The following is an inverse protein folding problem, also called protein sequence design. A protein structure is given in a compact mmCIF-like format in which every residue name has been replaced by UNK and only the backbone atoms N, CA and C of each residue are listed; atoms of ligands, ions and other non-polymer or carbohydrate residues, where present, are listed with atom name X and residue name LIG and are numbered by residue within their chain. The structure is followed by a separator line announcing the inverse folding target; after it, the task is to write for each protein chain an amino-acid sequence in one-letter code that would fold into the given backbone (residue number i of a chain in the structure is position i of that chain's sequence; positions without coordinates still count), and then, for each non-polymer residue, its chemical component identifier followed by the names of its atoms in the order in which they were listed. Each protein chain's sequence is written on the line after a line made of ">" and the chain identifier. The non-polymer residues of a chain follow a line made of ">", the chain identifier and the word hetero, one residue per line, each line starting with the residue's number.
data_IF_098133990822
#
_entry.id   IF_098133990822
#
_cell.length_a   1.000
_cell.length_b   1.000
_cell.length_c   1.000
_cell.angle_alpha   90.00
_cell.angle_beta   90.00
_cell.angle_gamma   90.00
#
_symmetry.space_group_name_H-M   'P 1'
#
loop_
_entity.id
_entity.type
_entity.pdbx_description
1 polymer ?
#
# COMPACT_ATOMS: atom_id res chain seq x y z
N UNK A 1 -16.21 0.75 28.70
CA UNK A 1 -15.99 -0.46 28.69
C UNK A 1 -14.41 -0.69 28.64
N UNK A 2 -14.03 -1.61 29.71
CA UNK A 2 -12.23 -1.69 29.53
C UNK A 2 -11.63 -2.92 28.61
N UNK A 3 -10.75 -3.23 28.76
CA UNK A 3 -10.31 -4.29 27.16
C UNK A 3 -10.66 -5.66 27.62
N UNK A 4 -10.64 -5.69 28.87
CA UNK A 4 -10.99 -7.37 29.24
C UNK A 4 -12.73 -7.65 29.05
N UNK A 5 -13.46 -6.56 29.34
CA UNK A 5 -15.06 -6.78 28.89
C UNK A 5 -15.03 -6.96 27.51
N UNK A 6 -14.64 -5.94 26.53
CA UNK A 6 -14.82 -6.30 25.42
C UNK A 6 -13.83 -7.32 24.68
N UNK A 7 -12.72 -7.31 25.32
CA UNK A 7 -12.61 -9.44 24.66
C UNK A 7 -13.49 -10.13 24.94
N UNK A 8 -13.80 -10.23 26.40
CA UNK A 8 -15.11 -11.51 26.45
C UNK A 8 -16.03 -11.33 25.94
N UNK A 9 -16.70 -10.13 25.29
CA UNK A 9 -17.97 -9.79 25.02
C UNK A 9 -17.59 -10.56 23.52
N UNK A 10 -17.03 -9.74 22.46
CA UNK A 10 -16.38 -10.41 20.77
C UNK A 10 -16.27 -11.61 21.67
N UNK A 11 -15.26 -12.21 22.28
CA UNK A 11 -14.36 -13.39 21.65
C UNK A 11 -15.86 -14.25 22.29
N UNK A 12 -16.57 -13.89 22.89
CA UNK A 12 -17.72 -15.07 23.16
C UNK A 12 -19.00 -15.23 22.28
N UNK A 13 -19.29 -14.05 21.88
CA UNK A 13 -20.27 -13.66 20.46
C UNK A 13 -19.95 -14.35 18.93
N UNK A 14 -18.50 -14.09 19.04
CA UNK A 14 -17.97 -14.78 18.06
C UNK A 14 -17.89 -16.35 17.49
N UNK A 15 -18.29 -17.34 16.67
CA UNK A 15 -18.45 -18.18 16.16
C UNK A 15 -17.41 -19.08 16.02
N UNK A 16 -16.24 -19.46 16.63
CA UNK A 16 -14.70 -19.55 16.62
C UNK A 16 -15.05 -21.37 15.50
N UNK A 17 -16.19 -21.86 16.48
CA UNK A 17 -16.07 -23.48 15.43
C UNK A 17 -16.51 -23.52 13.71
N UNK A 18 -17.54 -22.67 14.10
CA UNK A 18 -17.71 -22.49 12.58
C UNK A 18 -16.43 -22.12 11.88
N UNK A 19 -16.29 -20.78 12.18
CA UNK A 19 -14.81 -20.04 11.32
C UNK A 19 -13.71 -21.15 11.09
N UNK A 20 -13.23 -21.98 12.56
CA UNK A 20 -12.65 -23.41 12.18
C UNK A 20 -12.94 -24.51 11.24
N UNK A 21 -13.90 -25.04 11.58
CA UNK A 21 -14.86 -25.32 9.98
C UNK A 21 -14.81 -25.12 8.81
N UNK A 22 -14.42 -23.78 8.31
CA UNK A 22 -14.33 -23.37 7.18
C UNK A 22 -12.53 -23.36 6.96
N UNK A 23 -12.11 -22.86 7.95
CA UNK A 23 -10.55 -23.01 7.61
C UNK A 23 -10.02 -24.46 6.87
N UNK A 24 -10.37 -25.56 7.88
CA UNK A 24 -10.07 -26.73 8.04
C UNK A 24 -10.99 -27.22 6.31
N UNK A 25 -11.91 -27.04 5.97
CA UNK A 25 -12.14 -27.33 4.10
C UNK A 25 -11.33 -26.21 3.03
N UNK A 26 -10.80 -25.59 3.89
CA UNK A 26 -9.75 -24.51 2.91
C UNK A 26 -8.30 -25.35 3.05
N UNK A 27 -8.01 -26.30 3.65
CA UNK A 27 -6.61 -26.64 3.62
C UNK A 27 -5.94 -26.20 5.03
N UNK A 28 -6.24 -24.92 5.61
CA UNK A 28 -5.60 -24.46 7.10
C UNK A 28 -5.40 -24.75 7.83
N UNK A 29 -4.43 -24.94 8.77
CA UNK A 29 -3.89 -25.60 9.66
C UNK A 29 -3.69 -24.39 10.99
N UNK A 30 -5.42 -24.47 11.52
CA UNK A 30 -5.52 -23.62 12.63
C UNK A 30 -6.28 -24.24 14.00
N UNK A 31 -5.39 -24.55 15.26
CA UNK A 31 -6.66 -24.17 16.64
C UNK A 31 -7.56 -23.54 16.80
N UNK A 32 -8.56 -23.72 17.56
CA UNK A 32 -9.66 -22.92 18.11
C UNK A 32 -8.83 -21.99 19.21
N UNK A 33 -7.59 -22.30 19.66
CA UNK A 33 -6.54 -21.86 20.59
C UNK A 33 -5.95 -20.97 19.55
N UNK A 34 -5.14 -20.96 18.52
CA UNK A 34 -4.60 -20.42 17.59
C UNK A 34 -5.37 -18.86 17.49
N UNK A 35 -6.81 -19.24 16.58
CA UNK A 35 -7.89 -18.45 16.79
C UNK A 35 -8.37 -17.00 17.80
N UNK A 36 -8.89 -17.68 18.77
CA UNK A 36 -8.55 -17.00 20.06
C UNK A 36 -7.40 -16.09 20.76
N UNK A 37 -6.51 -16.36 20.36
CA UNK A 37 -5.06 -16.03 21.09
C UNK A 37 -5.07 -14.45 19.82
N UNK A 38 -4.95 -14.82 18.56
CA UNK A 38 -5.09 -13.91 17.31
C UNK A 38 -6.20 -12.82 18.00
N UNK A 39 -7.70 -13.02 17.88
CA UNK A 39 -8.87 -12.57 17.90
C UNK A 39 -8.33 -11.74 19.40
N UNK A 40 -7.84 -12.16 20.67
CA UNK A 40 -7.42 -10.69 21.56
C UNK A 40 -6.42 -10.10 21.41
N UNK A 41 -4.98 -10.29 20.86
CA UNK A 41 -4.43 -9.77 20.31
C UNK A 41 -5.15 -8.58 19.18
N UNK A 42 -5.77 -8.74 18.28
CA UNK A 42 -6.33 -7.82 17.30
C UNK A 42 -7.29 -6.81 18.22
N UNK A 43 -7.94 -7.36 18.91
CA UNK A 43 -9.04 -6.31 20.22
C UNK A 43 -8.46 -5.93 20.61
N UNK A 44 -6.87 -6.25 21.25
CA UNK A 44 -6.09 -5.27 21.81
C UNK A 44 -5.93 -3.94 20.86
N UNK A 45 -5.05 -4.22 19.63
CA UNK A 45 -4.83 -3.12 18.72
C UNK A 45 -6.01 -2.10 18.61
N UNK A 46 -6.83 -3.05 18.33
CA UNK A 46 -8.20 -1.75 18.21
C UNK A 46 -8.31 -1.12 19.33
N UNK A 47 -8.18 -1.51 20.76
CA UNK A 47 -8.65 -0.69 21.85
C UNK A 47 -7.17 0.12 22.03
N UNK A 48 -6.29 0.00 21.71
CA UNK A 48 -4.62 0.92 21.82
C UNK A 48 -4.63 1.96 21.18
N UNK A 49 -5.32 1.77 20.09
CA UNK A 49 -5.52 2.48 18.67
C UNK A 49 -5.63 4.43 19.36
N UNK A 50 -4.29 4.78 19.12
CA UNK A 50 -5.28 6.32 19.23
C UNK A 50 -5.66 7.48 18.50
N UNK A 51 -5.97 6.76 17.00
CA UNK A 51 -6.38 7.57 16.27
C UNK A 51 -7.93 7.18 15.86
N UNK A 52 -8.39 8.53 15.71
CA UNK A 52 -9.39 9.24 16.23
C UNK A 52 -10.83 8.66 14.73
N UNK A 53 -9.91 7.70 14.04
CA UNK A 53 -10.96 7.40 12.69
C UNK A 53 -11.28 6.14 13.17
N UNK A 54 -11.70 5.24 12.11
CA UNK A 54 -12.40 4.04 11.87
C UNK A 54 -11.06 2.68 11.77
N UNK A 55 -10.41 2.36 12.92
CA UNK A 55 -9.50 1.66 12.95
C UNK A 55 -9.64 -0.25 12.60
N UNK A 56 -8.83 -0.73 11.70
CA UNK A 56 -8.99 -2.30 11.09
C UNK A 56 -7.77 -2.86 11.18
N UNK A 57 -7.72 -3.91 12.11
CA UNK A 57 -6.53 -4.83 11.96
C UNK A 57 -6.81 -6.08 11.43
N UNK A 58 -5.91 -7.18 10.99
CA UNK A 58 -6.08 -8.36 10.65
C UNK A 58 -4.69 -8.83 10.74
N UNK A 59 -5.90 -10.27 10.75
CA UNK A 59 -4.88 -11.58 11.33
C UNK A 59 -5.56 -12.88 10.66
N UNK A 60 -4.31 -12.90 9.47
CA UNK A 60 -5.05 -13.89 8.74
C UNK A 60 -6.53 -14.16 8.34
N UNK A 61 -7.73 -14.13 8.52
CA UNK A 61 -8.87 -14.57 8.33
C UNK A 61 -9.81 -13.59 9.14
N UNK A 62 -8.76 -13.03 10.19
CA UNK A 62 -9.78 -12.36 11.48
C UNK A 62 -9.53 -10.95 11.03
N UNK A 63 -10.84 -9.91 11.65
CA UNK A 63 -10.78 -8.41 10.91
C UNK A 63 -11.19 -8.18 12.78
N UNK A 64 -10.45 -7.63 13.71
CA UNK A 64 -10.66 -6.60 14.52
C UNK A 64 -11.23 -4.98 13.89
N UNK A 65 -12.54 -4.59 14.55
CA UNK A 65 -12.57 -3.23 14.24
C UNK A 65 -13.00 -2.37 15.12
N UNK A 66 -12.66 -1.10 15.44
CA UNK A 66 -13.08 0.12 16.18
C UNK A 66 -14.15 0.91 15.38
N UNK A 67 -15.09 1.37 15.31
CA UNK A 67 -16.01 2.65 14.96
C UNK A 67 -16.15 3.70 15.53
N UNK A 68 -16.14 4.89 15.51
CA UNK A 68 -16.82 6.07 16.10
C UNK A 68 -18.30 6.23 15.62
N UNK A 69 -19.66 6.08 15.90
CA UNK A 69 -20.43 6.24 15.01
C UNK A 69 -21.21 8.06 16.22
N UNK A 70 -20.88 8.87 15.31
CA UNK A 70 -21.40 10.41 15.55
C UNK A 70 -20.72 11.12 16.35
N UNK A 71 -19.10 10.41 16.27
CA UNK A 71 -18.17 11.40 17.43
C UNK A 71 -18.12 10.83 18.42
N UNK A 72 -19.42 10.00 19.30
CA UNK A 72 -20.18 10.01 20.48
C UNK A 72 -20.06 7.69 20.81
N UNK A 73 -20.30 6.92 20.33
CA UNK A 73 -20.23 5.71 20.26
C UNK A 73 -18.83 5.68 19.80
N UNK A 74 -18.86 4.30 20.52
CA UNK A 74 -17.24 3.33 20.14
C UNK A 74 -18.32 1.88 19.66
N UNK A 75 -18.05 1.62 18.53
CA UNK A 75 -18.57 0.09 18.04
C UNK A 75 -17.04 -0.82 18.36
N UNK A 76 -16.93 -2.23 18.40
CA UNK A 76 -15.76 -2.61 18.53
C UNK A 76 -16.77 -3.50 17.76
N UNK A 77 -15.87 -4.22 16.50
CA UNK A 77 -16.57 -5.59 15.90
C UNK A 77 -14.77 -6.81 15.72
N UNK A 78 -15.77 -8.24 16.08
CA UNK A 78 -14.56 -8.89 15.06
C UNK A 78 -15.38 -9.67 14.08
N UNK A 79 -14.54 -9.89 12.62
CA UNK A 79 -14.91 -10.87 11.92
C UNK A 79 -14.45 -11.35 11.40
N UNK A 80 -14.71 -12.39 10.46
CA UNK A 80 -14.32 -13.35 9.93
C UNK A 80 -14.13 -12.84 8.41
N UNK A 81 -13.11 -13.35 7.49
CA UNK A 81 -13.34 -12.40 6.21
C UNK A 81 -12.15 -13.25 5.45
N UNK A 82 -12.85 -13.73 3.80
CA UNK A 82 -11.57 -14.88 2.65
C UNK A 82 -11.90 -13.71 1.66
N UNK A 83 -10.66 -13.58 0.79
CA UNK A 83 -10.66 -12.59 0.26
C UNK A 83 -9.96 -13.99 -1.06
N UNK A 84 -10.91 -13.54 -2.48
CA UNK A 84 -10.85 -14.91 -3.59
C UNK A 84 -9.98 -13.89 -4.39
N UNK A 85 -9.05 -13.70 -4.80
CA UNK A 85 -8.35 -13.28 -5.81
C UNK A 85 -7.82 -14.20 -7.08
N UNK A 86 -8.57 -13.80 -7.94
CA UNK A 86 -7.81 -14.87 -9.17
C UNK A 86 -7.08 -13.69 -10.24
N UNK A 87 -5.96 -14.56 -10.20
CA UNK A 87 -4.75 -13.96 -11.02
C UNK A 87 -4.34 -14.42 -12.66
N UNK A 88 -4.50 -13.59 -13.49
CA UNK A 88 -4.14 -13.97 -14.51
C UNK A 88 -2.65 -13.62 -15.39
N UNK A 89 -1.60 -14.58 -15.44
CA UNK A 89 -0.23 -14.35 -15.95
C UNK A 89 -0.18 -14.87 -17.71
N UNK A 90 0.09 -13.87 -18.49
CA UNK A 90 -0.07 -14.12 -19.94
C UNK A 90 1.54 -13.90 -20.16
N UNK A 91 2.48 -14.94 -20.60
CA UNK A 91 3.85 -14.46 -21.65
C UNK A 91 3.48 -14.16 -22.68
N UNK A 92 4.04 -12.84 -22.71
CA UNK A 92 3.91 -12.08 -24.14
C UNK A 92 4.51 -12.89 -25.26
N UNK A 93 4.21 -13.16 -26.74
CA UNK A 93 4.51 -14.11 -27.67
C UNK A 93 5.93 -13.50 -28.13
N UNK A 94 6.34 -11.89 -27.75
CA UNK A 94 7.58 -11.36 -28.34
C UNK A 94 7.48 -10.28 -27.22
N UNK A 95 8.64 -10.07 -26.76
CA UNK A 95 9.27 -8.82 -25.74
C UNK A 95 8.32 -7.73 -26.46
N UNK A 96 8.36 -6.45 -25.59
CA UNK A 96 8.44 -5.31 -26.96
C UNK A 96 9.63 -5.01 -27.29
N UNK A 97 9.55 -4.46 -28.59
CA UNK A 97 10.54 -4.14 -29.28
C UNK A 97 11.13 -2.60 -28.94
N UNK A 98 10.64 -1.49 -28.08
CA UNK A 98 10.13 -0.39 -27.57
C UNK A 98 10.48 -0.82 -26.72
N UNK A 99 11.35 0.12 -25.80
CA UNK A 99 11.58 -0.03 -24.31
C UNK A 99 10.19 0.80 -23.96
N UNK A 100 9.47 0.47 -22.69
CA UNK A 100 8.25 1.10 -22.55
C UNK A 100 8.78 2.34 -21.47
N UNK A 101 8.92 3.36 -21.89
CA UNK A 101 9.26 4.57 -21.21
C UNK A 101 8.19 5.33 -20.38
N UNK A 102 8.38 4.64 -18.71
CA UNK A 102 7.73 4.97 -17.97
C UNK A 102 6.98 6.93 -17.73
N UNK A 103 6.42 6.89 -17.34
CA UNK A 103 5.17 8.22 -17.73
C UNK A 103 6.67 9.11 -16.94
N UNK A 104 6.41 8.59 -15.83
CA UNK A 104 8.24 9.41 -15.16
C UNK A 104 9.41 9.94 -16.07
N UNK A 105 9.56 9.01 -16.74
CA UNK A 105 10.94 8.78 -18.37
C UNK A 105 10.33 9.99 -19.10
N UNK A 106 8.97 9.88 -19.69
CA UNK A 106 8.37 10.99 -20.26
C UNK A 106 8.48 12.38 -19.97
N UNK A 107 8.05 12.49 -18.75
CA UNK A 107 8.52 14.05 -18.25
C UNK A 107 9.67 14.44 -18.13
N UNK A 108 10.52 13.79 -17.52
CA UNK A 108 11.89 13.81 -16.90
C UNK A 108 12.61 14.13 -18.40
N UNK A 109 12.26 13.56 -19.70
CA UNK A 109 12.94 13.92 -21.10
C UNK A 109 12.52 15.12 -21.70
N UNK A 110 11.19 15.69 -21.07
CA UNK A 110 10.23 17.03 -21.91
C UNK A 110 11.19 17.83 -20.65
N UNK A 111 10.97 17.87 -19.69
CA UNK A 111 11.67 18.90 -18.27
C UNK A 111 13.16 19.02 -19.13
N UNK A 112 14.20 18.08 -19.37
CA UNK A 112 15.43 17.88 -19.47
C UNK A 112 15.81 18.82 -21.03
N UNK A 113 15.05 18.75 -22.07
CA UNK A 113 14.76 19.22 -22.84
C UNK A 113 14.42 20.82 -23.02
N UNK A 114 13.24 21.08 -22.53
CA UNK A 114 12.93 22.62 -21.80
C UNK A 114 14.01 22.97 -21.52
N UNK A 115 14.80 22.74 -20.52
CA UNK A 115 16.22 23.27 -19.71
C UNK A 115 17.09 22.99 -20.67
N UNK A 116 16.98 22.44 -21.65
CA UNK A 116 18.36 22.51 -22.61
C UNK A 116 18.12 23.56 -23.39
N UNK A 117 16.76 24.20 -23.69
CA UNK A 117 16.84 24.97 -24.57
C UNK A 117 16.55 26.23 -23.88
N UNK A 118 16.55 26.73 -22.28
CA UNK A 118 16.60 27.91 -22.00
C UNK A 118 17.82 27.98 -21.80
N UNK A 119 18.90 27.19 -21.64
CA UNK A 119 20.34 27.29 -21.37
C UNK A 119 21.10 27.69 -22.42
N UNK A 120 20.58 27.06 -23.74
CA UNK A 120 21.25 27.65 -24.77
C UNK A 120 20.88 28.55 -25.17
N UNK A 121 19.59 29.63 -25.43
CA UNK A 121 19.25 30.61 -25.09
C UNK A 121 19.64 31.79 -24.55
N UNK A 122 20.35 31.30 -23.09
CA UNK A 122 21.14 31.97 -22.30
C UNK A 122 22.07 32.23 -22.63
N UNK A 123 22.68 30.90 -23.15
CA UNK A 123 24.48 30.97 -23.51
C UNK A 123 24.47 31.53 -24.97
N UNK A 124 23.66 31.94 -25.79
CA UNK A 124 23.47 33.00 -27.14
C UNK A 124 23.62 34.23 -26.23
N UNK A 125 22.56 34.89 -25.22
CA UNK A 125 23.31 36.00 -24.99
C UNK A 125 24.31 35.91 -23.62
N UNK A 126 25.47 35.06 -23.45
CA UNK A 126 26.33 34.59 -22.22
C UNK A 126 27.38 34.32 -22.95
N UNK A 127 27.33 34.29 -24.19
CA UNK A 127 29.06 33.09 -24.68
C UNK A 127 30.16 32.97 -24.11
N UNK A 128 29.84 33.35 -23.11
CA UNK A 128 31.68 33.06 -21.94
C UNK A 128 31.38 32.51 -20.68
N UNK A 129 29.98 32.40 -20.75
CA UNK A 129 29.53 31.72 -19.44
C UNK A 129 30.02 29.92 -18.94
N UNK A 130 31.08 29.60 -18.26
CA UNK A 130 31.41 28.65 -18.42
C UNK A 130 30.47 27.53 -17.57
N UNK A 131 29.71 28.47 -17.18
CA UNK A 131 28.65 27.77 -15.78
C UNK A 131 27.75 27.08 -16.74
N UNK A 132 27.34 27.66 -17.69
CA UNK A 132 25.98 27.34 -18.61
C UNK A 132 26.35 26.57 -19.41
N UNK A 133 27.53 26.81 -20.33
CA UNK A 133 28.03 26.04 -21.18
C UNK A 133 28.43 23.92 -20.82
N UNK A 134 28.72 24.05 -19.36
CA UNK A 134 29.11 22.73 -18.46
C UNK A 134 27.48 22.51 -18.40
N UNK A 135 26.58 23.45 -18.26
CA UNK A 135 25.43 22.86 -17.71
C UNK A 135 24.13 22.04 -19.00
N UNK A 136 24.40 22.44 -20.57
CA UNK A 136 24.51 22.21 -21.85
C UNK A 136 25.22 20.82 -21.91
N UNK A 137 25.71 20.71 -21.79
CA UNK A 137 26.92 19.41 -21.86
C UNK A 137 26.11 18.31 -21.72
N UNK A 138 26.23 18.51 -19.97
CA UNK A 138 25.82 17.48 -19.00
C UNK A 138 23.77 17.39 -19.06
N UNK A 139 22.99 17.98 -19.91
CA UNK A 139 21.77 17.88 -20.23
C UNK A 139 21.48 17.05 -21.39
N UNK A 140 22.28 17.45 -22.39
CA UNK A 140 22.75 16.02 -23.17
C UNK A 140 23.30 14.84 -23.38
N UNK A 141 24.32 14.76 -22.08
CA UNK A 141 24.43 13.62 -22.36
C UNK A 141 23.42 12.71 -21.34
N UNK A 142 22.87 13.39 -20.41
CA UNK A 142 21.99 12.28 -19.53
C UNK A 142 20.38 12.61 -20.72
N UNK A 143 20.19 13.31 -21.37
CA UNK A 143 19.52 12.99 -22.77
C UNK A 143 19.85 11.63 -23.60
N UNK A 144 20.89 11.64 -23.84
CA UNK A 144 21.80 10.46 -24.75
C UNK A 144 21.37 9.08 -23.71
N UNK A 145 21.70 9.36 -22.22
CA UNK A 145 21.85 8.22 -21.63
C UNK A 145 19.82 7.46 -21.57
N UNK A 146 19.24 8.74 -21.56
CA UNK A 146 18.05 7.97 -21.59
C UNK A 146 17.13 7.40 -23.04
N UNK A 147 17.77 7.90 -24.17
CA UNK A 147 17.27 7.41 -25.60
C UNK A 147 17.93 5.85 -25.87
#
# INVERSE_FOLDING_TARGET
>A
MDLEQIQEKLINDFDFDKTLEILTKLGENYTKYDLIENAKNLIKMTYTSREMDDVFFYAAYLVASRAYIEGKEVHYSLNFSIDIQSNVEFDLKENFSHRVVSEKEFILREELSNLLELNKTYFEDNKDDKFVKSNILKIEEILEILD
#
